data_IF_593180990362
#
_entry.id   IF_593180990362
#
_cell.length_a   1.000
_cell.length_b   1.000
_cell.length_c   1.000
_cell.angle_alpha   90.00
_cell.angle_beta   90.00
_cell.angle_gamma   90.00
#
_symmetry.space_group_name_H-M   'P 1'
#
loop_
_entity.id
_entity.type
_entity.pdbx_description
1 polymer ?
#
# COMPACT_ATOMS: atom_id res chain seq x y z
N UNK A 1 9.12 6.46 -33.64
CA UNK A 1 8.99 4.91 -33.08
C UNK A 1 9.07 4.58 -31.87
N UNK A 2 8.84 3.23 -31.14
CA UNK A 2 8.85 3.62 -29.66
C UNK A 2 10.37 3.64 -29.27
N UNK A 3 11.53 2.65 -29.84
CA UNK A 3 12.27 3.11 -29.96
C UNK A 3 13.10 4.41 -29.66
N UNK A 4 12.51 5.24 -30.69
CA UNK A 4 13.31 6.95 -30.52
C UNK A 4 12.73 7.69 -29.60
N UNK A 5 11.43 7.16 -28.90
CA UNK A 5 10.91 7.58 -27.52
C UNK A 5 11.84 7.11 -26.25
N UNK A 6 12.59 5.97 -26.34
CA UNK A 6 12.93 5.09 -25.56
C UNK A 6 14.74 6.01 -25.49
N UNK A 7 15.24 6.13 -26.67
CA UNK A 7 16.34 6.50 -26.70
C UNK A 7 16.55 8.64 -26.06
N UNK A 8 15.09 9.14 -26.57
CA UNK A 8 14.95 9.87 -25.78
C UNK A 8 14.83 10.24 -24.62
N UNK A 9 13.88 9.16 -23.92
CA UNK A 9 14.04 9.46 -22.46
C UNK A 9 14.94 9.07 -21.58
N UNK A 10 15.46 7.96 -22.26
CA UNK A 10 17.30 8.03 -21.57
C UNK A 10 18.30 9.18 -21.55
N UNK A 11 18.21 9.85 -22.38
CA UNK A 11 18.89 11.31 -22.80
C UNK A 11 18.33 12.13 -21.60
N UNK A 12 17.20 12.30 -21.89
CA UNK A 12 15.92 12.83 -20.88
C UNK A 12 16.53 12.66 -19.31
N UNK A 13 16.73 11.66 -18.80
CA UNK A 13 16.85 10.98 -17.42
C UNK A 13 18.77 11.00 -17.47
N UNK A 14 19.52 11.18 -18.28
CA UNK A 14 21.37 11.78 -18.22
C UNK A 14 21.05 12.77 -17.82
N UNK A 15 20.44 14.08 -18.44
CA UNK A 15 20.21 15.40 -18.25
C UNK A 15 19.57 15.82 -16.97
N UNK A 16 19.01 14.73 -15.92
CA UNK A 16 18.18 14.57 -14.86
C UNK A 16 16.52 15.65 -15.11
N UNK A 17 16.27 15.51 -16.18
CA UNK A 17 15.29 15.84 -16.80
C UNK A 17 13.74 14.72 -16.38
N UNK A 18 13.88 14.40 -15.52
CA UNK A 18 13.26 13.00 -15.04
C UNK A 18 11.57 13.32 -15.08
N UNK A 19 10.64 14.64 -15.09
CA UNK A 19 9.61 14.34 -15.72
C UNK A 19 9.42 13.95 -16.82
N UNK A 20 10.38 14.44 -17.91
CA UNK A 20 10.26 14.50 -19.08
C UNK A 20 10.61 12.65 -19.68
N UNK A 21 11.50 12.43 -18.91
CA UNK A 21 11.75 11.06 -19.08
C UNK A 21 10.46 10.06 -18.72
N UNK A 22 9.74 10.44 -17.64
CA UNK A 22 8.54 9.36 -17.17
C UNK A 22 7.83 9.32 -18.31
N UNK A 23 7.49 10.93 -19.31
CA UNK A 23 6.30 11.06 -20.10
C UNK A 23 6.89 10.38 -21.38
N UNK A 24 7.93 10.33 -21.49
CA UNK A 24 8.71 9.62 -22.87
C UNK A 24 8.48 8.28 -22.47
N UNK A 25 9.08 8.03 -21.64
CA UNK A 25 9.21 6.18 -21.30
C UNK A 25 7.16 5.93 -21.06
N UNK A 26 6.36 6.38 -20.73
CA UNK A 26 5.44 6.43 -20.45
C UNK A 26 4.44 6.20 -22.47
N UNK A 27 4.77 7.27 -22.70
CA UNK A 27 4.41 7.31 -24.48
C UNK A 27 5.26 5.93 -25.20
N UNK A 28 6.32 5.66 -24.77
CA UNK A 28 7.16 4.25 -25.24
C UNK A 28 5.95 2.95 -24.63
N UNK A 29 5.75 2.86 -23.62
CA UNK A 29 5.00 1.67 -23.35
C UNK A 29 3.76 1.62 -23.77
N UNK A 30 3.13 2.97 -24.31
CA UNK A 30 2.04 2.78 -25.02
C UNK A 30 2.31 2.31 -25.99
N UNK A 31 2.83 2.31 -26.93
CA UNK A 31 3.33 1.61 -28.07
C UNK A 31 4.02 -0.12 -28.11
N UNK A 32 4.68 -0.13 -26.89
CA UNK A 32 5.50 -1.13 -26.48
C UNK A 32 4.90 -2.00 -25.01
N UNK A 33 3.92 -2.65 -24.90
CA UNK A 33 2.91 -2.38 -23.60
C UNK A 33 3.80 -3.90 -22.69
N UNK A 34 4.67 -4.46 -23.57
CA UNK A 34 4.77 -5.21 -22.88
C UNK A 34 6.83 -5.75 -23.01
N UNK A 35 6.84 -4.74 -23.19
CA UNK A 35 8.65 -4.25 -22.84
C UNK A 35 9.02 -3.96 -21.04
N UNK A 36 9.58 -4.72 -20.30
CA UNK A 36 10.17 -4.58 -19.31
C UNK A 36 10.94 -3.64 -18.94
N UNK A 37 12.32 -3.63 -19.91
CA UNK A 37 12.74 -2.35 -19.51
C UNK A 37 12.30 -1.16 -19.51
N UNK A 38 11.42 -0.64 -20.13
CA UNK A 38 10.99 0.82 -20.22
C UNK A 38 10.25 0.91 -18.67
N UNK A 39 9.55 -0.30 -18.50
CA UNK A 39 8.99 0.16 -16.89
C UNK A 39 9.99 -0.22 -15.75
N UNK A 40 11.22 -0.84 -15.80
CA UNK A 40 12.53 -0.59 -14.91
C UNK A 40 13.39 0.36 -15.01
N UNK A 41 13.44 1.50 -15.91
CA UNK A 41 13.51 2.44 -16.76
C UNK A 41 12.82 3.37 -16.01
N UNK A 42 11.58 3.76 -16.19
CA UNK A 42 10.63 4.49 -15.67
C UNK A 42 10.24 4.38 -14.44
N UNK A 43 10.16 3.34 -13.88
CA UNK A 43 10.61 3.13 -12.50
C UNK A 43 11.82 3.79 -11.86
N UNK A 44 13.05 3.84 -12.78
CA UNK A 44 14.34 4.79 -12.18
C UNK A 44 13.95 5.86 -11.96
N UNK A 45 13.61 6.84 -13.02
CA UNK A 45 13.01 8.11 -12.77
C UNK A 45 11.75 8.12 -12.10
N UNK A 46 10.88 7.78 -11.64
CA UNK A 46 10.27 7.61 -10.53
C UNK A 46 10.92 7.43 -9.26
N UNK A 47 11.84 6.91 -9.19
CA UNK A 47 12.86 6.75 -7.78
C UNK A 47 13.23 8.53 -7.96
N UNK A 48 13.78 9.25 -8.95
CA UNK A 48 14.55 10.25 -8.69
C UNK A 48 13.69 11.44 -8.30
N UNK A 49 12.14 11.37 -8.68
CA UNK A 49 11.52 12.00 -8.85
C UNK A 49 10.49 11.93 -7.09
N UNK A 50 10.87 11.01 -6.47
CA UNK A 50 10.64 10.40 -5.06
C UNK A 50 9.04 9.99 -5.00
N UNK A 51 8.44 9.26 -6.39
CA UNK A 51 7.26 9.04 -6.66
C UNK A 51 7.60 7.21 -6.22
N UNK A 52 8.42 6.89 -4.81
CA UNK A 52 8.33 5.36 -4.58
C UNK A 52 7.67 4.79 -5.20
N UNK A 53 6.12 5.06 -4.66
CA UNK A 53 4.88 3.90 -5.28
C UNK A 53 4.70 3.64 -6.28
N UNK A 54 4.72 4.79 -7.43
CA UNK A 54 4.44 4.64 -9.08
C UNK A 54 5.60 3.66 -9.19
N UNK A 55 7.09 3.73 -8.74
CA UNK A 55 8.22 3.03 -8.76
C UNK A 55 7.73 1.63 -8.62
N UNK A 56 7.44 1.30 -7.39
CA UNK A 56 6.52 -0.05 -7.25
C UNK A 56 6.25 -0.79 -8.07
N UNK A 57 5.14 0.17 -8.16
CA UNK A 57 4.24 -0.08 -9.60
C UNK A 57 4.38 -0.57 -10.82
N UNK A 58 5.76 0.34 -10.78
CA UNK A 58 6.47 0.14 -12.50
C UNK A 58 7.66 -0.99 -12.33
N UNK A 59 8.45 -1.58 -11.11
CA UNK A 59 8.97 -2.26 -11.23
C UNK A 59 8.44 -3.44 -11.24
N UNK A 60 7.19 -3.59 -10.43
CA UNK A 60 6.67 -5.09 -10.37
C UNK A 60 6.19 -4.98 -11.56
N UNK A 61 5.27 -4.54 -12.62
CA UNK A 61 5.15 -4.53 -14.14
C UNK A 61 6.42 -4.87 -15.05
N UNK A 62 7.74 -4.84 -14.61
CA UNK A 62 8.49 -5.06 -15.52
C UNK A 62 8.96 -6.53 -14.80
N UNK A 63 8.96 -6.86 -13.19
CA UNK A 63 8.74 -8.64 -12.80
C UNK A 63 8.00 -8.98 -13.38
N UNK A 64 6.90 -8.82 -13.71
CA UNK A 64 5.63 -9.58 -14.16
C UNK A 64 5.95 -10.09 -15.58
N UNK A 65 6.58 -9.02 -16.50
CA UNK A 65 6.98 -9.30 -18.09
C UNK A 65 8.05 -9.67 -18.31
N UNK A 66 8.80 -9.71 -17.29
CA UNK A 66 10.68 -10.21 -17.39
C UNK A 66 10.43 -10.69 -15.97
N UNK A 67 10.74 -11.65 -15.06
CA UNK A 67 11.29 -12.56 -14.15
C UNK A 67 12.63 -12.30 -14.02
N UNK A 68 13.61 -12.69 -14.95
CA UNK A 68 15.24 -12.56 -14.68
C UNK A 68 15.24 -10.90 -15.14
N UNK A 69 14.89 -10.22 -14.72
CA UNK A 69 15.50 -8.34 -15.37
C UNK A 69 15.20 -8.09 -13.81
N UNK A 70 17.03 -8.54 -13.26
CA UNK A 70 17.50 -7.93 -12.20
C UNK A 70 17.49 -6.84 -11.64
N UNK A 71 17.75 -5.84 -12.80
CA UNK A 71 17.02 -4.14 -12.64
C UNK A 71 16.01 -3.80 -12.21
N UNK A 72 14.99 -5.21 -12.45
CA UNK A 72 13.54 -4.20 -12.13
C UNK A 72 13.47 -4.84 -10.36
N UNK A 73 13.96 -5.87 -10.23
CA UNK A 73 14.01 -6.73 -8.72
C UNK A 73 15.22 -5.19 -7.82
N UNK A 74 15.95 -4.20 -8.56
CA UNK A 74 17.27 -2.91 -7.85
C UNK A 74 16.04 -2.23 -7.52
N UNK A 75 15.16 -2.07 -8.75
CA UNK A 75 14.11 -0.34 -8.40
C UNK A 75 13.25 -0.78 -7.31
N UNK A 76 12.74 -1.96 -7.22
CA UNK A 76 11.58 -2.10 -6.55
C UNK A 76 12.16 -2.22 -5.07
N UNK A 77 13.56 -2.84 -4.49
CA UNK A 77 14.49 -2.90 -3.42
C UNK A 77 14.00 -1.15 -2.84
N UNK A 78 14.83 0.00 -4.03
CA UNK A 78 15.69 1.02 -3.42
C UNK A 78 14.31 1.82 -3.55
N UNK A 79 12.85 1.33 -4.27
CA UNK A 79 11.66 2.23 -4.08
C UNK A 79 10.99 1.70 -2.54
N UNK A 80 10.89 0.63 -2.39
CA UNK A 80 10.38 -0.16 -1.06
C UNK A 80 11.34 0.57 0.30
N UNK A 81 12.80 0.60 -0.18
CA UNK A 81 13.54 1.25 1.44
C UNK A 81 13.57 2.58 1.61
N UNK A 82 13.08 3.63 0.48
CA UNK A 82 12.50 4.60 0.68
C UNK A 82 11.22 5.04 1.27
N UNK A 83 10.20 3.96 1.13
CA UNK A 83 9.25 3.72 1.72
C UNK A 83 8.71 3.04 3.41
N UNK A 84 10.50 2.92 3.77
CA UNK A 84 10.50 2.01 4.93
C UNK A 84 10.21 0.75 5.30
N UNK A 85 9.72 0.02 3.74
CA UNK A 85 9.32 -1.49 3.98
C UNK A 85 10.61 -2.15 3.66
N UNK A 86 11.34 -2.19 4.96
CA UNK A 86 13.16 -2.94 4.51
C UNK A 86 12.85 -4.58 4.74
N UNK A 87 11.60 -5.29 5.13
CA UNK A 87 11.47 -6.40 4.95
C UNK A 87 11.37 -6.69 2.98
N UNK A 88 10.27 -6.19 2.83
CA UNK A 88 10.06 -5.96 0.94
C UNK A 88 11.05 -5.62 0.07
N UNK A 89 11.85 -4.74 0.91
CA UNK A 89 13.40 -4.62 0.10
C UNK A 89 14.11 -5.61 0.28
N UNK A 90 14.48 -6.40 0.96
CA UNK A 90 15.47 -7.14 1.52
C UNK A 90 15.26 -8.05 0.49
N UNK A 91 13.86 -8.57 0.31
CA UNK A 91 13.32 -9.91 -0.66
C UNK A 91 13.62 -9.50 -1.62
N UNK A 92 13.34 -8.40 -2.16
CA UNK A 92 13.17 -8.23 -3.16
C UNK A 92 14.99 -8.23 -3.71
N UNK A 93 15.73 -7.47 -3.34
CA UNK A 93 17.27 -7.44 -3.50
C UNK A 93 18.03 -8.30 -3.57
N UNK A 94 17.05 -9.80 -2.72
CA UNK A 94 17.92 -11.03 -2.19
C UNK A 94 17.57 -11.99 -3.77
N UNK A 95 16.07 -11.21 -4.15
CA UNK A 95 16.11 -11.70 -5.47
C UNK A 95 16.71 -11.89 -6.82
N UNK A 96 17.04 -10.15 -6.66
CA UNK A 96 18.02 -10.06 -7.93
C UNK A 96 19.36 -9.98 -7.82
N UNK A 97 19.81 -10.31 -6.65
CA UNK A 97 21.22 -10.74 -6.34
C UNK A 97 21.43 -12.07 -7.02
N UNK A 98 20.41 -12.91 -6.89
CA UNK A 98 20.57 -14.52 -7.25
C UNK A 98 20.48 -14.25 -8.60
N UNK A 99 19.92 -13.37 -9.43
CA UNK A 99 20.30 -13.05 -10.92
C UNK A 99 21.47 -12.48 -11.36
N UNK A 100 21.64 -12.04 -10.39
CA UNK A 100 23.20 -11.07 -10.88
C UNK A 100 23.97 -11.28 -10.08
N UNK A 101 24.41 -11.89 -9.58
CA UNK A 101 25.21 -12.38 -8.31
C UNK A 101 27.11 -11.58 -8.23
N UNK A 102 27.09 -11.13 -9.71
CA UNK A 102 28.51 -10.23 -9.86
C UNK A 102 28.16 -8.96 -9.30
N UNK A 103 27.00 -8.47 -8.84
CA UNK A 103 26.40 -6.96 -9.08
C UNK A 103 26.28 -6.63 -7.19
N UNK A 104 27.98 -5.86 -6.39
CA UNK A 104 27.85 -5.83 -5.14
C UNK A 104 26.93 -4.60 -4.95
N UNK A 105 26.16 -4.06 -5.80
CA UNK A 105 25.11 -3.13 -4.82
C UNK A 105 23.74 -3.71 -4.47
N UNK A 106 23.65 -5.00 -4.73
CA UNK A 106 22.73 -6.17 -4.29
C UNK A 106 23.12 -5.93 -2.82
N UNK A 107 24.38 -6.56 -2.61
CA UNK A 107 25.04 -6.87 -1.35
C UNK A 107 24.50 -5.76 -0.17
N UNK A 108 25.23 -4.53 -0.57
CA UNK A 108 25.29 -3.64 0.07
C UNK A 108 23.85 -2.83 0.14
N UNK A 109 22.54 -2.80 -0.36
CA UNK A 109 21.37 -2.45 0.08
C UNK A 109 20.71 -3.20 0.60
N UNK A 110 21.25 -4.91 0.85
CA UNK A 110 20.63 -5.90 1.56
C UNK A 110 21.20 -5.95 2.82
N UNK A 111 22.28 -5.45 3.31
CA UNK A 111 23.05 -4.83 4.25
C UNK A 111 22.24 -4.33 5.06
N UNK A 112 21.65 -2.50 4.23
CA UNK A 112 21.26 -1.82 5.03
C UNK A 112 20.12 -2.08 5.50
N UNK A 113 19.16 -2.83 4.63
CA UNK A 113 17.59 -3.21 5.03
C UNK A 113 18.24 -4.31 6.24
N UNK A 114 19.00 -4.80 6.73
CA UNK A 114 18.93 -6.26 7.60
C UNK A 114 19.20 -4.69 8.77
N UNK A 115 20.23 -3.88 8.46
CA UNK A 115 20.85 -2.40 9.79
C UNK A 115 19.42 -1.85 10.23
N UNK A 116 18.59 -1.89 9.25
CA UNK A 116 17.29 -0.98 9.84
C UNK A 116 16.03 -1.87 10.58
N UNK A 117 16.20 -2.85 9.57
CA UNK A 117 15.25 -3.68 10.46
C UNK A 117 15.69 -4.17 11.74
N UNK A 118 17.44 -4.49 12.12
CA UNK A 118 17.63 -4.75 13.50
C UNK A 118 17.32 -3.40 14.33
N UNK A 119 17.12 -1.71 14.22
CA UNK A 119 16.53 -1.07 14.29
C UNK A 119 15.67 -1.00 15.32
N UNK A 120 15.10 -1.34 14.08
CA UNK A 120 12.90 -1.17 14.24
C UNK A 120 12.57 -2.74 15.69
N UNK A 121 13.23 -3.67 15.49
CA UNK A 121 13.29 -4.47 16.00
C UNK A 121 14.15 -3.86 17.90
N UNK A 122 14.42 -3.36 17.84
CA UNK A 122 15.49 -2.95 18.85
C UNK A 122 14.67 -1.81 19.61
N UNK A 123 13.84 -1.01 18.93
CA UNK A 123 13.05 0.30 19.13
C UNK A 123 11.59 -0.55 19.96
N UNK A 124 11.40 -1.44 20.17
CA UNK A 124 9.96 -1.70 20.64
C UNK A 124 9.87 -1.59 21.79
N UNK A 125 8.73 -1.20 22.76
CA UNK A 125 8.81 -0.67 24.17
C UNK A 125 8.25 -1.40 24.53
N UNK A 126 9.57 -2.03 25.75
CA UNK A 126 9.60 -3.20 26.80
C UNK A 126 8.02 -2.49 27.67
N UNK A 127 6.78 -3.25 27.46
CA UNK A 127 5.70 -3.20 28.42
C UNK A 127 6.22 -3.69 29.71
N UNK A 128 7.12 -3.23 30.38
CA UNK A 128 6.96 -3.63 32.05
C UNK A 128 6.16 -2.97 32.96
N UNK A 129 5.29 -4.26 32.69
CA UNK A 129 4.06 -3.94 34.66
C UNK A 129 4.58 -3.38 35.20
N UNK A 130 4.64 -2.38 35.97
CA UNK A 130 4.81 -1.95 37.49
C UNK A 130 3.54 -0.75 38.15
N UNK A 131 3.41 -1.42 39.42
CA UNK A 131 2.45 -0.47 39.89
C UNK A 131 3.38 -0.28 41.19
N UNK A 132 3.34 0.86 41.61
CA UNK A 132 2.68 1.54 42.77
C UNK A 132 3.20 3.43 43.12
N UNK A 133 2.37 4.14 43.19
CA UNK A 133 2.18 4.97 44.60
C UNK A 133 3.34 6.05 44.53
N UNK A 134 3.03 7.26 44.87
CA UNK A 134 3.38 8.19 45.35
C UNK A 134 3.66 9.30 44.96
N UNK A 135 2.40 10.60 45.74
CA UNK A 135 2.80 11.95 45.57
C UNK A 135 3.34 12.93 44.96
N UNK A 136 3.01 14.30 44.08
CA UNK A 136 2.45 15.16 44.58
C UNK A 136 3.20 16.24 45.51
N UNK A 137 3.47 17.39 44.15
CA UNK A 137 3.52 18.46 44.93
C UNK A 137 3.49 19.92 43.54
N UNK A 138 3.02 20.71 43.19
CA UNK A 138 2.90 21.86 42.62
C UNK A 138 2.73 23.29 43.14
N UNK A 139 2.87 24.47 42.50
CA UNK A 139 3.60 25.40 41.95
C UNK A 139 3.95 26.59 43.05
N UNK A 140 4.50 27.56 42.88
CA UNK A 140 4.15 28.73 41.93
C UNK A 140 5.41 29.52 40.99
N UNK A 141 5.12 30.15 39.87
CA UNK A 141 4.35 31.05 39.68
C UNK A 141 4.79 32.71 39.46
N UNK A 142 5.27 33.54 38.27
CA UNK A 142 4.81 34.82 37.86
C UNK A 142 5.04 35.11 36.47
N UNK A 143 3.61 35.74 35.80
CA UNK A 143 3.56 37.42 35.44
C UNK A 143 4.42 37.38 34.12
N UNK A 144 4.32 37.88 32.92
CA UNK A 144 3.27 39.03 32.64
C UNK A 144 4.61 40.40 31.63
N UNK A 145 4.83 41.00 30.62
CA UNK A 145 3.65 41.75 30.11
C UNK A 145 3.61 42.35 28.77
N UNK A 146 2.41 42.43 28.29
CA UNK A 146 2.59 43.52 26.56
C UNK A 146 3.36 43.61 25.71
N UNK A 147 2.82 44.38 24.54
CA UNK A 147 1.73 45.14 24.13
C UNK A 147 2.50 45.63 22.34
N UNK A 148 1.62 45.95 21.47
CA UNK A 148 0.20 46.19 20.78
C UNK A 148 0.36 46.16 19.66
N UNK A 149 -0.91 46.62 19.09
CA UNK A 149 -1.15 46.22 17.93
C UNK A 149 -1.54 47.43 16.78
N UNK A 150 -1.35 47.51 15.99
CA UNK A 150 -1.84 48.71 14.42
C UNK A 150 -1.97 47.73 13.18
N UNK A 151 -3.07 48.53 12.84
CA UNK A 151 -3.56 48.27 10.92
C UNK A 151 -4.01 49.47 10.90
N UNK A 152 -4.53 50.01 9.39
CA UNK A 152 -4.75 49.11 8.50
C UNK A 152 -4.93 49.40 6.89
N UNK A 153 -5.50 48.54 6.17
CA UNK A 153 -5.95 49.34 5.01
C UNK A 153 -5.67 48.99 3.48
N UNK A 154 -6.38 48.00 3.04
CA UNK A 154 -6.66 48.33 1.11
C UNK A 154 -6.34 48.03 0.40
N UNK A 155 -6.94 47.36 -0.99
CA UNK A 155 -7.10 47.03 -2.44
C UNK A 155 -6.63 45.99 -2.85
N UNK A 156 -7.19 44.78 -3.67
CA UNK A 156 -6.71 43.55 -4.14
C UNK A 156 -6.69 44.72 -6.15
N UNK A 157 -6.84 44.40 -7.31
CA UNK A 157 -6.29 42.80 -7.58
C UNK A 157 -4.84 42.99 -8.51
N UNK A 158 -3.99 41.47 -8.38
CA UNK A 158 -3.28 41.17 -9.51
C UNK A 158 -2.99 39.89 -9.15
N UNK A 159 -2.93 39.01 -10.66
CA UNK A 159 -3.24 37.61 -10.65
C UNK A 159 -1.76 37.05 -10.64
N UNK A 160 -1.10 35.73 -9.57
CA UNK A 160 0.26 35.37 -10.04
C UNK A 160 0.07 33.94 -9.32
N UNK A 161 -0.06 32.72 -9.99
CA UNK A 161 0.08 31.52 -9.43
C UNK A 161 1.91 31.81 -9.50
N UNK A 162 1.92 31.65 -7.98
CA UNK A 162 3.36 30.74 -7.44
C UNK A 162 2.81 29.86 -6.72
N UNK A 163 3.21 28.53 -7.19
CA UNK A 163 3.36 27.21 -6.81
C UNK A 163 4.44 27.22 -5.37
N UNK A 164 4.14 27.63 -4.12
CA UNK A 164 4.98 27.03 -2.88
C UNK A 164 4.57 26.34 -2.29
N UNK A 165 4.52 24.87 -2.66
CA UNK A 165 4.39 23.78 -2.27
C UNK A 165 5.33 23.46 -0.84
N UNK A 166 4.52 24.14 0.49
CA UNK A 166 5.51 23.71 1.50
C UNK A 166 4.30 22.04 2.22
N UNK A 167 4.91 21.13 1.89
CA UNK A 167 4.64 19.87 2.36
C UNK A 167 3.83 20.32 3.95
N UNK A 168 3.27 20.25 3.89
CA UNK A 168 2.18 20.32 5.13
C UNK A 168 1.84 18.67 5.53
N UNK A 169 2.29 18.92 6.73
CA UNK A 169 1.29 17.45 7.51
C UNK A 169 0.06 17.11 7.23
N UNK A 170 -0.65 15.82 6.98
CA UNK A 170 -1.99 16.00 6.26
C UNK A 170 -2.55 15.75 7.75
N UNK A 171 -3.64 16.78 7.86
CA UNK A 171 -4.40 17.82 8.53
C UNK A 171 -5.00 16.58 9.52
N UNK A 172 -5.19 15.12 9.57
CA UNK A 172 -6.43 14.37 9.92
C UNK A 172 -5.24 13.30 9.89
N UNK A 173 -4.77 12.38 10.95
CA UNK A 173 -4.04 10.91 10.87
C UNK A 173 -5.74 10.11 10.40
N UNK A 174 -5.27 9.26 9.82
CA UNK A 174 -6.37 7.98 9.54
C UNK A 174 -5.68 6.73 9.86
N UNK A 175 -6.32 5.36 10.43
CA UNK A 175 -5.61 4.39 10.79
C UNK A 175 -6.32 3.25 10.02
N UNK A 176 -6.60 2.13 9.84
CA UNK A 176 -7.28 1.10 9.74
C UNK A 176 -7.09 -0.26 10.39
N UNK A 177 -8.23 -1.17 10.55
CA UNK A 177 -8.17 -3.02 11.01
C UNK A 177 -8.62 -3.70 10.68
N UNK A 178 -9.30 -5.04 10.18
CA UNK A 178 -10.08 -5.56 9.83
C UNK A 178 -10.73 -6.77 10.26
N UNK A 179 -11.65 -7.55 9.98
CA UNK A 179 -12.56 -8.64 10.53
C UNK A 179 -12.92 -9.62 9.49
N UNK A 180 -13.21 -10.76 9.57
CA UNK A 180 -13.62 -11.56 8.25
C UNK A 180 -14.20 -10.77 7.67
N UNK A 181 -15.15 -10.14 7.70
CA UNK A 181 -16.24 -9.92 7.03
C UNK A 181 -16.39 -7.86 6.80
N UNK A 182 -15.83 -7.28 7.87
CA UNK A 182 -15.59 -5.41 7.65
C UNK A 182 -14.37 -5.19 7.92
N UNK A 183 -14.11 -4.33 6.84
CA UNK A 183 -13.03 -3.00 7.55
C UNK A 183 -13.63 -1.98 8.39
N UNK A 184 -12.65 -1.46 8.91
CA UNK A 184 -13.22 -0.26 10.02
C UNK A 184 -11.53 0.26 10.11
N UNK A 185 -12.15 1.65 9.27
CA UNK A 185 -11.26 2.77 9.21
C UNK A 185 -11.53 3.79 9.69
N UNK A 186 -10.92 4.53 10.51
CA UNK A 186 -10.68 5.50 11.97
C UNK A 186 -9.73 6.75 11.28
N UNK A 187 -11.00 7.97 10.86
CA UNK A 187 -9.79 9.57 11.01
C UNK A 187 -9.88 9.97 12.45
N UNK A 188 -9.09 10.51 12.36
CA UNK A 188 -8.93 11.33 13.68
C UNK A 188 -8.83 13.31 13.88
N UNK A 189 -9.86 12.76 13.88
CA UNK A 189 -10.38 14.29 13.61
C UNK A 189 -11.49 15.02 14.73
N UNK A 190 -10.66 16.25 15.72
CA UNK A 190 -11.74 16.37 16.80
C UNK A 190 -12.40 17.45 16.66
N UNK A 191 -13.34 18.14 16.94
CA UNK A 191 -14.55 18.93 16.58
C UNK A 191 -15.30 19.18 15.86
N UNK A 192 -15.06 17.74 14.73
CA UNK A 192 -15.76 18.51 13.55
C UNK A 192 -17.36 17.86 13.75
N UNK A 193 -18.25 18.79 13.62
CA UNK A 193 -19.79 18.63 13.29
C UNK A 193 -20.09 17.60 11.99
N UNK A 194 -21.20 16.54 12.67
CA UNK A 194 -21.44 15.36 11.65
C UNK A 194 -22.17 15.89 10.21
N UNK A 195 -22.60 17.38 10.24
CA UNK A 195 -23.36 17.83 9.18
C UNK A 195 -21.62 18.57 8.15
N UNK A 196 -20.90 18.76 8.68
CA UNK A 196 -19.53 18.89 7.91
C UNK A 196 -18.56 17.97 7.19
N UNK A 197 -19.13 16.73 7.32
CA UNK A 197 -18.66 15.18 7.13
C UNK A 197 -19.59 14.85 5.96
N UNK A 198 -18.78 14.36 4.75
CA UNK A 198 -19.45 13.84 3.42
C UNK A 198 -18.50 12.26 3.42
N UNK A 199 -19.68 10.99 3.63
CA UNK A 199 -18.76 9.95 3.11
C UNK A 199 -19.72 9.13 2.11
N UNK A 200 -19.08 8.86 0.90
CA UNK A 200 -19.16 8.23 0.24
C UNK A 200 -18.95 6.59 -0.34
N UNK A 201 -19.65 5.80 -0.41
CA UNK A 201 -19.28 4.36 -0.55
C UNK A 201 -19.58 4.28 -2.07
N UNK A 202 -18.45 3.36 -3.01
CA UNK A 202 -18.28 3.24 -4.26
C UNK A 202 -17.84 1.51 -4.28
N UNK A 203 -18.20 0.85 -5.43
CA UNK A 203 -17.99 -0.72 -4.93
C UNK A 203 -16.44 -0.55 -4.63
N UNK A 204 -15.67 0.12 -4.70
CA UNK A 204 -14.39 -0.09 -4.53
C UNK A 204 -13.83 1.15 -4.24
N UNK A 205 -14.10 2.28 -3.56
CA UNK A 205 -13.68 3.67 -3.53
C UNK A 205 -14.88 3.92 -2.06
N UNK A 206 -13.71 4.28 -1.11
CA UNK A 206 -14.04 5.14 0.29
C UNK A 206 -13.85 6.69 -0.50
N UNK A 207 -14.94 7.57 -0.33
CA UNK A 207 -14.39 8.87 -0.37
C UNK A 207 -15.01 9.71 0.84
N UNK A 208 -14.24 10.14 1.72
CA UNK A 208 -14.63 11.13 2.64
C UNK A 208 -14.41 12.94 2.26
N UNK A 209 -14.81 13.37 2.72
CA UNK A 209 -14.65 14.72 2.44
C UNK A 209 -15.07 15.52 4.12
N UNK A 210 -14.21 16.52 4.66
CA UNK A 210 -14.71 17.44 5.99
C UNK A 210 -14.34 18.88 5.55
N UNK A 211 -15.24 19.42 5.27
CA UNK A 211 -15.74 20.90 5.39
C UNK A 211 -15.45 21.67 6.09
N UNK A 212 -14.98 22.45 6.83
CA UNK A 212 -14.98 23.67 7.99
C UNK A 212 -14.52 25.04 7.24
N UNK A 213 -15.65 25.32 7.81
CA UNK A 213 -15.82 26.99 7.45
C UNK A 213 -14.80 27.51 7.95
N UNK A 214 -13.90 28.52 7.42
CA UNK A 214 -12.75 28.90 7.38
C UNK A 214 -11.14 28.12 7.07
N UNK A 215 -11.69 26.90 6.67
CA UNK A 215 -10.51 26.08 6.95
C UNK A 215 -10.49 25.41 5.10
N UNK A 216 -8.97 24.48 4.50
CA UNK A 216 -9.09 24.10 3.56
C UNK A 216 -9.88 22.68 3.96
N UNK A 217 -10.98 22.30 2.94
CA UNK A 217 -11.49 21.23 2.80
C UNK A 217 -10.64 19.85 2.83
N UNK A 218 -10.83 18.91 3.23
CA UNK A 218 -10.04 17.70 3.39
C UNK A 218 -10.59 16.57 2.88
N UNK A 219 -9.92 16.35 1.96
CA UNK A 219 -10.60 15.15 0.95
C UNK A 219 -9.25 13.67 1.41
N UNK A 220 -9.94 12.72 1.27
CA UNK A 220 -9.45 11.60 1.63
C UNK A 220 -10.59 10.68 0.80
N UNK A 221 -9.54 9.81 -0.46
CA UNK A 221 -10.31 9.06 -1.14
C UNK A 221 -9.59 7.67 -1.53
N UNK A 222 -9.41 6.83 -0.86
CA UNK A 222 -8.41 5.45 -1.42
C UNK A 222 -9.02 4.37 -1.83
N UNK A 223 -8.54 4.33 -3.18
CA UNK A 223 -9.43 3.33 -3.70
C UNK A 223 -8.94 1.82 -3.01
N UNK A 224 -9.84 1.09 -2.64
CA UNK A 224 -9.88 -0.04 -1.26
C UNK A 224 -9.22 -1.40 -1.95
N UNK A 225 -8.92 -2.06 -0.86
CA UNK A 225 -7.95 -3.30 -1.69
C UNK A 225 -8.91 -4.39 -1.79
N UNK A 226 -10.16 -4.31 -1.54
CA UNK A 226 -11.18 -5.50 -1.68
C UNK A 226 -12.27 -4.97 -2.03
N UNK A 227 -13.31 -5.22 -2.85
CA UNK A 227 -14.62 -4.20 -3.36
C UNK A 227 -15.38 -4.32 -1.89
N UNK A 228 -16.56 -3.60 -1.95
CA UNK A 228 -17.28 -3.40 -0.63
C UNK A 228 -18.40 -3.54 -0.97
N UNK A 229 -19.52 -3.82 -0.40
CA UNK A 229 -21.13 -3.50 -0.26
C UNK A 229 -21.50 -2.18 0.42
N UNK A 230 -21.45 -1.66 -0.84
CA UNK A 230 -22.21 -0.07 -0.34
C UNK A 230 -23.24 0.18 0.44
N UNK A 231 -24.48 -0.58 0.04
CA UNK A 231 -25.95 -0.86 1.00
C UNK A 231 -25.47 -1.31 2.41
N UNK A 232 -24.32 -1.98 3.01
CA UNK A 232 -24.21 -2.02 4.17
C UNK A 232 -22.64 -1.82 4.66
N UNK A 233 -22.02 -0.52 4.54
CA UNK A 233 -21.40 0.10 4.97
C UNK A 233 -22.35 1.35 5.43
N UNK A 234 -21.57 1.77 6.99
CA UNK A 234 -22.40 2.75 7.39
C UNK A 234 -21.03 3.67 8.49
N UNK A 235 -21.05 4.74 8.66
CA UNK A 235 -20.25 5.77 9.59
C UNK A 235 -20.75 6.25 11.21
N UNK A 236 -19.89 6.59 11.67
CA UNK A 236 -20.52 7.54 12.62
C UNK A 236 -19.53 8.30 12.84
N UNK A 237 -19.84 9.88 13.21
CA UNK A 237 -19.01 10.74 13.46
C UNK A 237 -19.19 11.21 15.06
N UNK A 238 -17.96 10.64 15.39
CA UNK A 238 -17.61 11.40 17.14
C UNK A 238 -16.80 12.58 17.03
N UNK A 239 -17.31 13.05 18.63
CA UNK A 239 -16.26 14.30 18.76
C UNK A 239 -14.75 14.50 19.03
N UNK A 240 -14.09 13.21 18.48
CA UNK A 240 -12.55 13.19 18.39
C UNK A 240 -12.28 12.36 16.97
N UNK A 241 -13.02 11.65 16.47
CA UNK A 241 -12.76 10.46 15.21
C UNK A 241 -14.11 10.60 14.44
N UNK A 242 -13.64 10.37 13.27
CA UNK A 242 -14.72 9.73 12.33
C UNK A 242 -14.76 7.95 12.04
N UNK A 243 -15.78 7.41 12.95
CA UNK A 243 -15.74 5.59 12.32
C UNK A 243 -16.22 5.40 11.29
N UNK A 244 -15.89 4.57 10.38
CA UNK A 244 -16.37 4.25 9.31
C UNK A 244 -15.81 2.87 8.81
N UNK A 245 -16.91 2.01 8.82
CA UNK A 245 -17.41 0.73 8.78
C UNK A 245 -17.35 0.13 7.16
N UNK A 246 -16.60 -0.66 6.71
CA UNK A 246 -16.70 -1.26 4.80
C UNK A 246 -17.44 -2.44 4.96
N UNK A 247 -18.45 -2.55 4.68
CA UNK A 247 -18.62 -4.12 5.01
C UNK A 247 -17.84 -4.91 2.92
N UNK A 248 -17.21 -6.29 3.50
CA UNK A 248 -16.29 -6.54 2.49
C UNK A 248 -17.93 -7.32 1.58
N UNK A 249 -17.37 -7.31 0.43
CA UNK A 249 -18.17 -8.10 -0.57
C UNK A 249 -17.86 -9.61 -0.75
N UNK A 250 -16.43 -10.30 -0.50
CA UNK A 250 -15.89 -11.18 0.08
C UNK A 250 -15.01 -11.33 0.87
N UNK A 251 -14.95 -12.63 1.59
CA UNK A 251 -14.36 -12.85 2.78
C UNK A 251 -12.30 -12.93 2.85
N UNK A 252 -12.04 -11.90 2.28
CA UNK A 252 -10.72 -12.02 1.74
C UNK A 252 -10.17 -11.34 2.80
N UNK A 253 -8.47 -11.25 3.34
CA UNK A 253 -7.50 -10.21 4.36
C UNK A 253 -7.04 -9.48 3.25
N UNK A 254 -7.19 -8.25 3.53
CA UNK A 254 -6.52 -6.98 3.00
C UNK A 254 -5.66 -6.98 3.23
N UNK A 255 -4.40 -6.93 2.84
CA UNK A 255 -3.09 -6.55 3.39
C UNK A 255 -2.67 -5.22 3.56
N UNK A 256 -3.47 -4.25 2.74
CA UNK A 256 -3.45 -3.01 2.86
C UNK A 256 -5.04 -2.56 2.95
N UNK A 257 -4.96 -1.17 3.46
CA UNK A 257 -6.49 -0.58 3.21
C UNK A 257 -6.55 -0.08 1.80
N UNK A 258 -5.35 0.52 1.13
CA UNK A 258 -5.43 0.57 -0.45
C UNK A 258 -5.75 -0.30 -1.28
N UNK A 259 -6.04 -0.07 -2.84
CA UNK A 259 -5.07 -1.17 -4.10
C UNK A 259 -4.54 -0.71 -4.52
N UNK A 260 -3.24 -0.95 -3.71
CA UNK A 260 -2.16 -1.59 -4.89
C UNK A 260 -2.66 -2.03 -6.04
N UNK A 261 -2.00 -2.28 -7.43
CA UNK A 261 -2.79 -2.98 -8.53
C UNK A 261 -1.69 -4.21 -8.23
N UNK A 262 -1.88 -4.68 -7.43
CA UNK A 262 -0.82 -5.70 -7.07
C UNK A 262 -1.55 -6.68 -6.19
N UNK A 263 -3.12 -7.50 -6.49
CA UNK A 263 -3.62 -8.33 -5.98
C UNK A 263 -4.43 -9.00 -7.02
N UNK A 264 -4.16 -9.63 -8.34
CA UNK A 264 -4.30 -10.55 -9.01
C UNK A 264 -4.17 -11.73 -8.28
N UNK A 265 -6.05 -12.71 -7.67
CA UNK A 265 -6.10 -13.44 -6.71
C UNK A 265 -5.43 -14.64 -7.74
N UNK A 266 -4.72 -15.35 -7.74
CA UNK A 266 -4.47 -16.56 -7.80
C UNK A 266 -6.10 -17.58 -8.00
N UNK A 267 -6.59 -17.77 -8.87
CA UNK A 267 -7.99 -18.04 -8.81
C UNK A 267 -7.16 -20.08 -8.57
N UNK A 268 -6.86 -20.39 -7.36
CA UNK A 268 -6.79 -21.91 -7.25
C UNK A 268 -7.16 -22.93 -8.29
N UNK A 269 -7.03 -23.56 -9.26
CA UNK A 269 -7.33 -24.50 -10.07
C UNK A 269 -8.44 -25.22 -9.42
N UNK A 270 -9.35 -24.99 -9.22
CA UNK A 270 -10.74 -26.43 -8.97
C UNK A 270 -10.11 -27.54 -9.67
N UNK A 271 -10.03 -28.75 -9.20
CA UNK A 271 -9.20 -29.44 -9.98
C UNK A 271 -10.90 -30.30 -10.15
N UNK A 272 -11.41 -30.11 -11.54
CA UNK A 272 -12.40 -31.39 -12.09
C UNK A 272 -11.97 -31.99 -12.45
N UNK A 273 -12.36 -33.55 -11.29
CA UNK A 273 -12.10 -34.79 -11.39
C UNK A 273 -12.72 -35.71 -12.26
N UNK A 274 -12.18 -35.33 -13.35
CA UNK A 274 -12.69 -36.31 -14.84
C UNK A 274 -11.72 -36.98 -15.20
N UNK A 275 -11.66 -37.95 -14.52
CA UNK A 275 -10.81 -39.21 -15.01
C UNK A 275 -11.53 -41.24 -14.32
N UNK A 276 -11.52 -41.87 -15.18
CA UNK A 276 -12.32 -42.90 -14.55
C UNK A 276 -11.75 -44.03 -13.59
N UNK A 277 -12.84 -44.11 -12.79
CA UNK A 277 -13.07 -45.05 -11.62
C UNK A 277 -12.10 -46.32 -12.11
N UNK A 278 -11.23 -46.85 -11.46
CA UNK A 278 -10.88 -48.11 -12.11
C UNK A 278 -11.56 -49.50 -11.12
N UNK A 279 -12.30 -50.08 -11.66
CA UNK A 279 -13.21 -51.14 -11.57
C UNK A 279 -12.40 -52.27 -10.97
N UNK A 280 -12.88 -52.38 -9.71
CA UNK A 280 -12.10 -53.79 -9.14
C UNK A 280 -13.07 -54.84 -8.20
N UNK A 281 -13.35 -55.99 -8.71
CA UNK A 281 -14.67 -57.13 -8.27
C UNK A 281 -15.24 -57.11 -6.65
N UNK A 282 -16.39 -56.78 -6.75
CA UNK A 282 -16.61 -57.17 -5.77
C UNK A 282 -16.92 -58.50 -4.91
N UNK A 283 -16.70 -59.27 -4.35
CA UNK A 283 -16.36 -60.72 -3.65
C UNK A 283 -17.10 -60.38 -2.42
N UNK A 284 -18.52 -61.05 -2.43
CA UNK A 284 -19.34 -60.94 -1.14
C UNK A 284 -18.68 -62.49 -0.30
N UNK A 285 -18.44 -62.05 1.04
CA UNK A 285 -18.11 -63.44 1.41
C UNK A 285 -19.80 -63.24 2.72
N UNK A 286 -20.53 -64.34 2.15
CA UNK A 286 -21.39 -64.70 3.19
C UNK A 286 -21.37 -65.92 3.96
N UNK A 287 -20.79 -65.82 5.30
CA UNK A 287 -21.11 -67.00 5.98
C UNK A 287 -22.13 -67.43 6.62
N UNK A 288 -22.94 -68.69 6.30
CA UNK A 288 -23.53 -69.61 6.89
C UNK A 288 -23.52 -71.13 5.91
N UNK A 289 -23.25 -72.39 6.10
CA UNK A 289 -23.37 -72.89 7.10
C UNK A 289 -23.67 -73.94 6.98
N UNK A 290 -23.24 -75.11 7.66
CA UNK A 290 -23.29 -76.70 7.85
C UNK A 290 -23.86 -77.42 6.27
N UNK A 291 -24.04 -78.80 6.32
CA UNK A 291 -24.43 -80.04 5.87
C UNK A 291 -24.34 -80.66 4.14
N UNK A 292 -24.10 -81.06 3.82
CA UNK A 292 -24.07 -82.57 4.28
C UNK A 292 -23.16 -83.58 3.23
N UNK A 293 -22.35 -84.68 3.93
CA UNK A 293 -22.08 -85.78 3.24
C UNK A 293 -22.28 -86.01 2.01
N UNK A 294 -20.87 -86.74 0.87
CA UNK A 294 -21.37 -88.05 0.53
C UNK A 294 -20.28 -88.08 -1.01
N UNK A 295 -19.26 -89.07 -0.94
CA UNK A 295 -18.60 -90.42 -1.77
C UNK A 295 -18.93 -89.98 -3.45
N UNK A 296 -17.91 -90.51 -4.01
CA UNK A 296 -17.37 -91.60 -3.81
C UNK A 296 -15.25 -91.21 -4.77
#
# INVERSE_FOLDING_TARGET
>A
MASDLEIRAKEAFIDDHFELAVDLYTQAIAMTPKNAELFADRAQANIKLNYFTEAVVDANKAIELDPSLSKAYLRKGLACMKLEEYQTAKAALETGASLAPAESRFTKLIKECDERIAEEAGELPNQSVDKTSGNVVAPPASESLGNVAVAPKDAQPTVNLSYQGSAARPKYRHEFYQKPDEVVVTIFAKGIPAKNVVVDFGEQILSVSIDVPGDETYSFQPRLFGKITPAKCRYEVMSTKIEIRLAKAEPLHWTSLEYTRESAVVQRPNVSSDAPRPSYPSSKLRWHGAEEMGNL
#
